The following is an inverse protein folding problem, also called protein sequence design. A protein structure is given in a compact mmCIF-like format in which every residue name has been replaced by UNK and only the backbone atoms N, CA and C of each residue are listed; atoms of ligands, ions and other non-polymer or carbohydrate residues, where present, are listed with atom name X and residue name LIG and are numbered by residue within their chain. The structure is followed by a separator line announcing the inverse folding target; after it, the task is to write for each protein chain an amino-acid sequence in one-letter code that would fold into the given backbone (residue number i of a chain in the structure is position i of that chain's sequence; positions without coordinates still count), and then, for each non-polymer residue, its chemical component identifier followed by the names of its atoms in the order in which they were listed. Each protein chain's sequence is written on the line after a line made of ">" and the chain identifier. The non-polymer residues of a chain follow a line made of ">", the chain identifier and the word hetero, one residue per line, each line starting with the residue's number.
data_IF_178479554213
#
_entry.id   IF_178479554213
#
_cell.length_a   1.000
_cell.length_b   1.000
_cell.length_c   1.000
_cell.angle_alpha   90.00
_cell.angle_beta   90.00
_cell.angle_gamma   90.00
#
_symmetry.space_group_name_H-M   'P 1'
#
loop_
_entity.id
_entity.type
_entity.pdbx_description
1 polymer ?
#
# COMPACT_ATOMS: atom_id res chain seq x y z
N UNK A 1 16.90 -16.34 -20.57
CA UNK A 1 15.27 -15.94 -20.97
C UNK A 1 15.29 -14.01 -20.76
N UNK A 2 15.75 -13.62 -19.65
CA UNK A 2 15.68 -12.41 -19.29
C UNK A 2 16.68 -12.23 -18.66
N UNK A 3 18.27 -11.71 -19.40
CA UNK A 3 18.99 -11.49 -18.76
C UNK A 3 19.41 -10.43 -17.71
N UNK A 4 18.19 -9.02 -18.08
CA UNK A 4 18.45 -8.01 -17.85
C UNK A 4 17.77 -8.41 -16.44
N UNK A 5 16.55 -8.93 -16.40
CA UNK A 5 15.71 -8.74 -15.33
C UNK A 5 16.21 -9.92 -14.64
N UNK A 6 17.12 -10.75 -14.58
CA UNK A 6 18.09 -11.93 -14.05
C UNK A 6 18.64 -11.47 -13.25
N UNK A 7 20.15 -10.05 -13.64
CA UNK A 7 20.75 -9.44 -13.05
C UNK A 7 20.36 -8.38 -11.64
N UNK A 8 19.03 -7.50 -12.15
CA UNK A 8 17.84 -6.64 -11.10
C UNK A 8 17.50 -7.36 -10.01
N UNK A 9 16.75 -8.61 -10.25
CA UNK A 9 16.33 -9.38 -9.35
C UNK A 9 16.84 -10.57 -8.08
N UNK A 10 16.62 -10.02 -6.91
CA UNK A 10 17.59 -10.71 -5.57
C UNK A 10 17.22 -12.20 -6.34
N UNK A 11 18.19 -13.31 -6.16
CA UNK A 11 18.09 -14.90 -6.36
C UNK A 11 16.85 -15.41 -5.74
N UNK A 12 16.83 -14.77 -4.21
CA UNK A 12 16.16 -15.35 -3.32
C UNK A 12 14.59 -14.92 -3.23
N UNK A 13 14.45 -13.62 -4.05
CA UNK A 13 12.89 -13.29 -4.47
C UNK A 13 11.92 -14.26 -5.73
N UNK A 14 11.44 -15.46 -4.97
CA UNK A 14 11.08 -15.87 -5.24
C UNK A 14 9.65 -15.29 -6.59
N UNK A 15 8.65 -14.46 -6.12
CA UNK A 15 7.96 -13.93 -6.23
C UNK A 15 7.68 -12.94 -7.09
N UNK A 16 9.34 -12.02 -7.18
CA UNK A 16 9.47 -11.77 -8.52
C UNK A 16 10.20 -12.48 -9.74
N UNK A 17 10.53 -13.04 -9.08
CA UNK A 17 11.38 -14.51 -10.61
C UNK A 17 10.16 -14.92 -11.16
N UNK A 18 9.14 -16.00 -10.34
CA UNK A 18 7.82 -16.44 -10.87
C UNK A 18 6.93 -15.60 -11.72
N UNK A 19 7.10 -13.85 -11.51
CA UNK A 19 6.39 -12.92 -12.34
C UNK A 19 6.58 -12.85 -13.64
N UNK A 20 8.14 -12.73 -13.54
CA UNK A 20 9.29 -12.57 -14.61
C UNK A 20 8.97 -14.05 -16.04
N UNK A 21 9.04 -15.13 -15.22
CA UNK A 21 8.60 -16.42 -15.81
C UNK A 21 7.40 -16.40 -16.61
N UNK A 22 6.16 -16.39 -15.43
CA UNK A 22 4.72 -16.24 -16.04
C UNK A 22 4.79 -14.97 -17.12
N UNK A 23 5.03 -13.85 -17.22
CA UNK A 23 4.95 -13.00 -18.04
C UNK A 23 5.35 -13.45 -19.63
N UNK A 24 6.83 -14.13 -19.62
CA UNK A 24 7.12 -14.67 -20.53
C UNK A 24 6.45 -15.98 -21.16
N UNK A 25 5.99 -16.75 -20.34
CA UNK A 25 4.98 -17.87 -20.55
C UNK A 25 3.66 -17.44 -21.45
N UNK A 26 3.35 -16.66 -20.79
CA UNK A 26 2.05 -15.74 -21.14
C UNK A 26 1.91 -15.11 -22.77
N UNK A 27 3.04 -14.10 -22.71
CA UNK A 27 3.02 -13.35 -23.87
C UNK A 27 4.10 -13.64 -24.72
N UNK A 28 5.43 -14.64 -24.70
CA UNK A 28 6.05 -15.01 -25.47
C UNK A 28 7.28 -13.72 -25.48
N UNK A 29 7.35 -12.97 -24.09
CA UNK A 29 8.38 -11.51 -24.61
C UNK A 29 8.79 -11.59 -22.87
N UNK A 30 9.37 -10.87 -22.88
CA UNK A 30 10.52 -10.71 -21.60
C UNK A 30 9.34 -9.95 -20.90
N UNK A 31 9.75 -9.50 -19.75
CA UNK A 31 9.83 -8.50 -18.62
C UNK A 31 10.21 -7.48 -19.31
N UNK A 32 11.68 -7.40 -19.63
CA UNK A 32 12.06 -6.65 -20.16
C UNK A 32 11.93 -5.38 -21.09
N UNK A 33 11.67 -6.65 -22.11
CA UNK A 33 10.95 -5.94 -23.59
C UNK A 33 10.11 -5.31 -22.95
N UNK A 34 8.78 -5.49 -22.32
CA UNK A 34 7.53 -5.29 -22.45
C UNK A 34 7.58 -3.60 -21.06
N UNK A 35 8.12 -3.82 -20.40
CA UNK A 35 8.84 -2.52 -19.42
C UNK A 35 9.26 -1.67 -20.44
N UNK A 36 10.12 -2.29 -21.44
CA UNK A 36 10.80 -0.73 -22.41
C UNK A 36 10.17 0.06 -23.55
N UNK A 37 8.79 -0.52 -23.21
CA UNK A 37 7.97 -0.02 -24.21
C UNK A 37 7.33 1.11 -23.91
N UNK A 38 7.88 2.26 -23.75
CA UNK A 38 7.00 3.20 -23.45
C UNK A 38 5.65 3.62 -24.29
N UNK A 39 4.63 3.30 -23.49
CA UNK A 39 3.42 3.89 -23.83
C UNK A 39 3.12 5.39 -24.16
N UNK A 40 2.41 5.81 -24.89
CA UNK A 40 2.30 7.12 -25.61
C UNK A 40 1.93 7.56 -24.28
N UNK A 41 2.65 8.47 -23.85
CA UNK A 41 1.79 8.82 -22.17
C UNK A 41 0.30 9.67 -22.52
N UNK A 42 -0.40 10.05 -21.33
CA UNK A 42 -1.44 10.33 -21.26
C UNK A 42 -1.55 11.70 -22.30
N UNK A 43 -2.59 11.75 -22.87
CA UNK A 43 -2.50 12.70 -24.13
C UNK A 43 -3.63 14.04 -22.93
N UNK A 44 -2.99 14.70 -21.92
CA UNK A 44 -3.27 15.09 -20.58
C UNK A 44 -2.13 16.10 -20.11
N UNK A 45 -2.22 16.85 -19.51
CA UNK A 45 -1.41 17.60 -18.24
C UNK A 45 -1.60 17.16 -17.03
N UNK A 46 -1.01 16.39 -16.18
CA UNK A 46 -1.13 15.34 -15.20
C UNK A 46 -0.54 16.57 -14.12
N UNK A 47 -1.46 16.93 -12.97
CA UNK A 47 -0.80 17.14 -11.99
C UNK A 47 -1.09 16.51 -10.67
N UNK A 48 -0.53 15.92 -9.75
CA UNK A 48 0.37 15.43 -8.71
C UNK A 48 0.66 15.73 -7.47
N UNK A 49 -0.53 15.33 -6.36
CA UNK A 49 -0.74 16.26 -5.24
C UNK A 49 -0.57 15.10 -4.06
N UNK A 50 0.15 15.11 -3.08
CA UNK A 50 0.33 14.02 -2.18
C UNK A 50 -0.29 15.08 -0.68
N UNK A 51 -1.27 15.19 -0.36
CA UNK A 51 -1.73 14.90 1.02
C UNK A 51 -0.81 14.31 2.19
N UNK A 52 -0.51 15.10 3.21
CA UNK A 52 0.34 14.34 4.40
C UNK A 52 0.35 15.36 5.65
N UNK A 53 0.31 15.15 6.59
CA UNK A 53 0.71 16.03 7.78
C UNK A 53 2.52 16.27 7.41
N UNK A 54 3.14 17.45 8.00
CA UNK A 54 4.44 17.45 7.88
C UNK A 54 5.06 16.53 9.40
N UNK A 55 4.14 16.79 10.32
CA UNK A 55 4.60 16.17 11.91
C UNK A 55 4.51 14.62 11.56
N UNK A 56 5.55 13.99 11.78
CA UNK A 56 5.79 12.41 11.94
C UNK A 56 5.00 12.01 13.36
N UNK A 57 5.09 13.15 14.23
CA UNK A 57 4.29 12.42 15.56
C UNK A 57 2.60 12.33 14.86
N UNK A 58 2.17 13.35 14.23
CA UNK A 58 0.62 13.79 14.30
C UNK A 58 0.05 12.78 13.49
N UNK A 59 1.13 12.06 12.04
CA UNK A 59 0.61 10.76 11.63
C UNK A 59 0.17 9.24 12.71
N UNK A 60 1.51 9.35 13.45
CA UNK A 60 1.31 8.53 14.23
C UNK A 60 0.11 8.17 14.79
N UNK A 61 -0.11 9.05 16.04
CA UNK A 61 -1.66 9.40 16.83
C UNK A 61 -2.74 9.09 15.76
N UNK A 62 -2.82 9.61 14.77
CA UNK A 62 -3.83 9.62 13.50
C UNK A 62 -3.99 7.81 13.48
N UNK A 63 -3.00 7.85 13.12
CA UNK A 63 -2.86 6.12 12.72
C UNK A 63 -3.61 5.13 14.10
N UNK A 64 -3.28 5.22 15.02
CA UNK A 64 -3.22 5.03 16.21
C UNK A 64 -4.89 5.22 16.82
N UNK A 65 -4.80 6.51 16.58
CA UNK A 65 -6.82 6.83 17.35
C UNK A 65 -7.46 5.89 15.99
N UNK A 66 -7.44 5.75 14.43
CA UNK A 66 -7.81 5.70 13.69
C UNK A 66 -8.25 4.29 13.72
N UNK A 67 -6.94 3.22 14.08
CA UNK A 67 -6.59 1.71 14.42
C UNK A 67 -8.27 1.13 15.80
N UNK A 68 -8.21 2.33 16.72
CA UNK A 68 -8.78 2.04 17.81
C UNK A 68 -10.21 2.43 17.86
N UNK A 69 -10.55 3.45 16.95
CA UNK A 69 -11.99 3.60 16.14
C UNK A 69 -12.33 2.58 15.65
N UNK A 70 -11.66 1.83 14.77
CA UNK A 70 -11.98 0.64 13.72
C UNK A 70 -11.91 -0.48 14.84
N UNK A 71 -11.43 -0.84 15.97
CA UNK A 71 -11.63 -2.02 17.07
C UNK A 71 -13.12 -1.58 17.80
N UNK A 72 -13.31 -0.62 17.72
CA UNK A 72 -14.65 0.27 18.56
C UNK A 72 -15.62 -0.07 17.50
N UNK A 73 -15.91 0.10 16.40
CA UNK A 73 -16.32 -0.50 15.48
C UNK A 73 -16.92 -1.85 15.38
N UNK A 74 -17.15 -2.03 13.88
CA UNK A 74 -17.87 -3.72 13.41
C UNK A 74 -16.43 -4.02 12.74
N UNK A 75 -15.39 -3.73 12.71
CA UNK A 75 -13.62 -4.47 12.63
C UNK A 75 -13.62 -5.90 12.50
N UNK A 76 -14.14 -6.59 14.35
CA UNK A 76 -13.40 -7.50 14.66
C UNK A 76 -14.84 -8.61 13.99
N UNK A 77 -15.94 -8.11 14.00
CA UNK A 77 -16.67 -8.86 13.50
C UNK A 77 -17.04 -8.93 12.01
N UNK A 78 -16.61 -8.15 11.27
CA UNK A 78 -16.33 -7.95 9.64
C UNK A 78 -15.19 -8.82 9.77
N UNK A 79 -13.73 -8.94 10.38
CA UNK A 79 -13.03 -9.96 10.38
C UNK A 79 -13.60 -11.53 10.04
N UNK A 80 -14.32 -11.52 11.47
CA UNK A 80 -14.40 -13.03 11.98
C UNK A 80 -15.39 -13.56 11.16
N UNK A 81 -16.62 -12.86 10.29
CA UNK A 81 -17.58 -13.62 9.56
C UNK A 81 -16.46 -13.85 8.55
N UNK A 82 -15.23 -13.38 8.12
CA UNK A 82 -14.37 -13.79 6.74
C UNK A 82 -13.51 -15.21 7.81
N UNK A 83 -13.24 -15.35 8.82
CA UNK A 83 -12.63 -16.26 9.58
C UNK A 83 -13.65 -17.50 9.23
N UNK A 84 -14.57 -17.02 9.75
CA UNK A 84 -15.14 -18.42 10.08
C UNK A 84 -16.22 -18.97 8.41
N UNK A 85 -16.19 -18.17 7.53
CA UNK A 85 -16.15 -18.82 6.11
C UNK A 85 -15.63 -20.31 5.98
N UNK A 86 -14.50 -20.27 6.65
CA UNK A 86 -13.53 -21.84 6.14
C UNK A 86 -12.79 -21.96 5.32
N UNK A 87 -13.19 -21.24 3.93
CA UNK A 87 -12.52 -21.51 2.80
C UNK A 87 -11.22 -20.56 2.31
N UNK A 88 -10.71 -19.46 3.23
CA UNK A 88 -10.31 -18.42 3.56
C UNK A 88 -8.75 -18.90 4.28
N UNK A 89 -7.95 -18.62 4.05
CA UNK A 89 -6.47 -18.60 4.90
C UNK A 89 -5.53 -17.76 4.81
N UNK A 90 -4.45 -17.58 5.46
CA UNK A 90 -3.28 -16.66 6.18
C UNK A 90 -2.56 -16.42 4.97
N UNK A 91 -2.49 -17.09 3.97
CA UNK A 91 -1.50 -16.72 2.76
C UNK A 91 -2.15 -16.17 2.13
N UNK A 92 -3.47 -16.04 2.01
CA UNK A 92 -4.33 -15.31 1.04
C UNK A 92 -3.97 -13.71 0.55
N UNK A 93 -3.91 -13.09 -0.45
CA UNK A 93 -3.21 -11.57 -0.09
C UNK A 93 -4.15 -10.68 0.35
N UNK A 94 -5.36 -11.24 0.43
CA UNK A 94 -6.64 -10.37 1.11
C UNK A 94 -6.36 -10.15 2.30
N UNK A 95 -6.19 -11.32 3.18
CA UNK A 95 -5.82 -11.75 4.28
C UNK A 95 -4.56 -11.00 4.81
N UNK A 96 -3.17 -11.36 3.66
CA UNK A 96 -1.86 -10.58 4.32
C UNK A 96 -2.35 -8.80 4.40
N UNK A 97 -3.20 -8.40 3.98
CA UNK A 97 -3.36 -6.81 4.39
C UNK A 97 -3.23 -6.35 5.72
N UNK A 98 -2.72 -5.16 6.32
CA UNK A 98 -2.39 -4.67 7.16
C UNK A 98 -4.14 -4.43 8.03
N UNK A 99 -4.02 -4.87 9.36
CA UNK A 99 -5.09 -4.76 10.01
C UNK A 99 -5.33 -6.40 9.87
N UNK A 100 -6.12 -6.70 8.91
CA UNK A 100 -6.75 -8.08 8.45
C UNK A 100 -5.98 -9.14 9.61
N UNK A 101 -4.39 -9.23 8.91
CA UNK A 101 -3.40 -10.34 9.52
C UNK A 101 -3.68 -10.50 10.71
N UNK A 102 -3.57 -8.70 10.97
CA UNK A 102 -3.36 -9.20 12.85
C UNK A 102 -4.59 -9.68 14.07
N UNK A 103 -5.72 -9.07 13.24
CA UNK A 103 -6.99 -9.62 13.68
C UNK A 103 -7.25 -11.34 13.63
N UNK A 104 -6.43 -11.42 12.82
CA UNK A 104 -6.89 -13.03 12.07
C UNK A 104 -6.17 -13.66 12.77
N UNK A 105 -4.95 -13.40 13.16
CA UNK A 105 -3.69 -14.14 14.11
C UNK A 105 -4.29 -13.74 15.72
N UNK A 106 -4.98 -12.93 16.30
CA UNK A 106 -6.36 -12.68 17.48
C UNK A 106 -6.98 -13.57 17.04
N UNK A 107 -7.72 -13.88 15.77
CA UNK A 107 -9.09 -14.77 16.28
C UNK A 107 -8.66 -16.52 15.80
N UNK A 108 -7.51 -16.89 15.40
CA UNK A 108 -6.68 -18.14 15.72
C UNK A 108 -6.36 -18.15 17.26
N UNK A 109 -6.11 -17.39 18.13
CA UNK A 109 -5.77 -17.65 19.21
C UNK A 109 -4.50 -17.58 19.29
N UNK A 110 -3.37 -16.85 18.21
CA UNK A 110 -2.05 -17.19 18.25
C UNK A 110 -1.65 -15.45 18.79
N UNK A 111 -2.28 -14.42 19.46
CA UNK A 111 -1.93 -13.79 20.00
C UNK A 111 -3.04 -13.25 20.66
N UNK A 112 -3.25 -11.89 22.14
CA UNK A 112 -4.31 -11.60 22.95
C UNK A 112 -4.46 -10.46 22.01
N UNK A 113 -5.27 -9.89 22.59
CA UNK A 113 -5.55 -8.71 22.08
C UNK A 113 -4.94 -7.17 22.03
N UNK A 114 -4.65 -7.04 22.79
CA UNK A 114 -3.43 -5.78 23.12
C UNK A 114 -2.36 -6.36 21.91
N UNK A 115 -2.25 -7.23 22.04
CA UNK A 115 -0.72 -7.53 20.97
C UNK A 115 -1.20 -7.42 19.59
N UNK A 116 -2.48 -7.94 18.82
CA UNK A 116 -2.91 -7.33 18.20
C UNK A 116 -3.41 -6.23 17.79
N UNK A 117 -3.91 -5.42 19.06
CA UNK A 117 -3.60 -3.86 18.27
C UNK A 117 -2.34 -3.58 18.04
N UNK A 118 -1.12 -3.43 18.95
CA UNK A 118 -0.01 -3.17 19.29
C UNK A 118 0.46 -3.55 17.74
N UNK A 119 0.47 -5.05 17.32
CA UNK A 119 0.63 -5.14 16.18
C UNK A 119 0.17 -4.42 15.01
N UNK A 120 -1.02 -4.51 14.77
CA UNK A 120 -1.83 -3.35 13.50
C UNK A 120 -1.51 -2.05 13.78
N UNK A 121 -1.31 -1.52 14.70
CA UNK A 121 -0.56 0.27 14.88
C UNK A 121 0.58 0.08 14.40
N UNK A 122 1.63 -0.79 14.55
CA UNK A 122 2.91 -0.56 14.14
C UNK A 122 3.08 -0.85 12.61
N UNK A 123 2.66 -2.03 11.66
CA UNK A 123 2.57 -2.36 10.69
C UNK A 123 1.90 -1.34 9.92
N UNK A 124 0.63 -0.79 10.43
CA UNK A 124 0.14 0.84 9.51
C UNK A 124 1.30 2.00 9.73
N UNK A 125 1.77 1.84 11.01
CA UNK A 125 2.97 2.99 10.68
C UNK A 125 4.13 2.22 9.47
N UNK A 126 4.60 1.42 9.49
CA UNK A 126 5.71 1.39 8.63
C UNK A 126 4.65 1.30 7.10
N UNK A 127 3.73 0.74 7.04
CA UNK A 127 3.15 1.10 5.85
C UNK A 127 3.13 2.47 5.25
N UNK A 128 2.66 3.18 6.46
CA UNK A 128 2.66 4.57 6.12
C UNK A 128 4.37 4.99 5.79
N UNK A 129 4.99 4.82 6.40
CA UNK A 129 6.82 5.21 5.93
C UNK A 129 7.04 4.61 4.72
N UNK A 130 6.07 3.76 4.40
CA UNK A 130 6.78 2.89 2.62
C UNK A 130 6.06 4.21 1.63
N UNK A 131 5.10 3.95 2.13
CA UNK A 131 4.28 5.55 1.17
C UNK A 131 4.94 6.59 1.29
N UNK A 132 5.21 7.29 2.38
CA UNK A 132 6.02 8.10 2.21
C UNK A 132 7.40 8.24 1.48
N UNK A 133 8.44 7.46 1.85
CA UNK A 133 9.37 7.13 1.20
C UNK A 133 9.17 7.02 -0.21
N UNK A 134 8.35 6.50 -1.08
CA UNK A 134 7.69 6.09 -2.37
C UNK A 134 7.69 7.53 -3.01
N UNK A 135 6.52 8.39 -2.24
CA UNK A 135 5.98 9.73 -2.56
C UNK A 135 7.33 10.73 -2.66
N UNK A 136 8.63 10.74 -1.63
CA UNK A 136 9.52 11.48 -1.90
C UNK A 136 10.15 11.32 -2.88
N UNK A 137 10.17 10.33 -3.76
CA UNK A 137 10.86 9.82 -5.02
C UNK A 137 10.00 9.96 -6.29
N UNK A 138 8.79 10.68 -6.05
CA UNK A 138 7.86 10.80 -7.17
C UNK A 138 8.53 12.19 -7.77
N UNK A 139 8.26 12.12 -9.45
CA UNK A 139 8.80 13.49 -9.82
C UNK A 139 7.59 14.53 -10.01
N UNK A 140 7.92 15.76 -10.02
CA UNK A 140 6.65 16.73 -10.12
C UNK A 140 5.28 16.64 -9.12
N UNK A 141 5.91 15.83 -7.60
CA UNK A 141 4.68 15.86 -6.78
C UNK A 141 4.58 17.35 -5.95
N UNK A 142 3.20 17.81 -6.05
CA UNK A 142 3.16 19.29 -5.10
C UNK A 142 2.19 18.84 -3.83
N UNK A 143 3.01 18.90 -2.94
CA UNK A 143 2.91 18.47 -1.34
C UNK A 143 1.72 19.69 -0.69
N UNK A 144 0.84 19.09 -0.41
CA UNK A 144 -0.31 19.95 0.97
C UNK A 144 0.03 19.18 1.84
N UNK A 145 -0.34 20.43 3.08
CA UNK A 145 -0.38 19.98 4.38
C UNK A 145 -1.68 19.31 4.59
N UNK A 146 -1.58 18.14 5.33
CA UNK A 146 -3.06 17.39 5.69
C UNK A 146 -3.65 18.16 6.51
N UNK A 147 -4.98 18.93 6.49
CA UNK A 147 -6.23 19.94 7.07
C UNK A 147 -5.69 21.16 7.07
N UNK A 148 -4.92 21.78 6.50
CA UNK A 148 -5.15 22.79 5.58
C UNK A 148 -6.56 23.25 4.33
N UNK A 149 -6.98 24.53 5.08
CA UNK A 149 -8.31 24.72 4.54
C UNK A 149 -8.37 25.59 3.54
N UNK A 150 -7.37 25.65 2.75
CA UNK A 150 -6.24 26.25 1.55
C UNK A 150 -5.99 25.17 0.61
N UNK A 151 -5.74 23.78 0.49
CA UNK A 151 -5.57 22.93 -0.19
C UNK A 151 -6.80 22.72 -1.54
N UNK A 152 -7.72 22.71 -1.27
CA UNK A 152 -8.80 22.68 -2.42
C UNK A 152 -8.63 23.90 -3.48
N UNK A 153 -8.49 25.11 -2.82
CA UNK A 153 -8.55 26.15 -3.62
C UNK A 153 -6.90 26.47 -4.59
N UNK A 154 -5.93 25.74 -3.67
CA UNK A 154 -4.71 25.25 -4.25
C UNK A 154 -4.50 24.51 -5.53
N UNK A 155 -4.91 23.42 -5.15
CA UNK A 155 -5.63 21.68 -6.00
C UNK A 155 -6.22 22.93 -7.15
N UNK A 156 -7.27 23.71 -7.43
CA UNK A 156 -8.07 23.92 -8.43
C UNK A 156 -7.09 25.07 -8.99
N UNK A 157 -6.45 26.41 -8.33
CA UNK A 157 -5.80 27.01 -9.26
C UNK A 157 -4.51 26.17 -9.56
N UNK A 158 -4.06 25.35 -9.67
CA UNK A 158 -2.91 24.61 -10.47
C UNK A 158 -3.53 23.92 -11.39
N UNK A 159 -4.71 23.45 -10.94
CA UNK A 159 -5.52 22.45 -12.20
C UNK A 159 -6.01 23.45 -13.53
N UNK A 160 -6.35 24.73 -13.48
CA UNK A 160 -7.04 25.65 -13.88
C UNK A 160 -6.13 26.61 -14.74
N UNK A 161 -4.68 26.88 -13.94
CA UNK A 161 -2.96 27.04 -14.62
C UNK A 161 -2.68 26.35 -16.12
N UNK A 162 -3.92 26.39 -17.25
CA UNK A 162 -3.14 26.16 -18.32
C UNK A 162 -2.79 26.61 -19.59
#
# INVERSE_FOLDING_TARGET
>A
IDPVAGARIHPNDPQRLSRALEVYRISGKTLTELTQVQGEGLPYRVHQFAIAPSDRAVLHQRIELRFDKMLQGEFEQEVRALYERGDLHPDLPAIRCVGYRQMWDYLAGEVGYDEMRYRGIVATRQLAKRQMTWLRGWPDLTWLESGESGNVARVVARAGAA
#
